data_IF_486756716309
#
_entry.id   IF_486756716309
#
_cell.length_a   1.000
_cell.length_b   1.000
_cell.length_c   1.000
_cell.angle_alpha   90.00
_cell.angle_beta   90.00
_cell.angle_gamma   90.00
#
_symmetry.space_group_name_H-M   'P 1'
#
loop_
_entity.id
_entity.type
_entity.pdbx_description
1 polymer ?
#
# COMPACT_ATOMS: atom_id res chain seq x y z
N UNK A 1 5.42 -22.63 -8.02
CA UNK A 1 5.06 -21.56 -7.57
C UNK A 1 4.41 -20.63 -8.84
N UNK A 2 3.23 -20.69 -8.39
CA UNK A 2 2.78 -20.24 -9.73
C UNK A 2 2.88 -18.29 -9.81
N UNK A 3 3.53 -18.13 -10.55
CA UNK A 3 3.27 -16.62 -10.91
C UNK A 3 2.46 -16.19 -11.78
N UNK A 4 0.90 -16.20 -11.83
CA UNK A 4 0.02 -15.83 -13.17
C UNK A 4 0.11 -13.97 -12.94
N UNK A 5 1.32 -13.66 -14.57
CA UNK A 5 0.93 -12.80 -15.03
C UNK A 5 -0.55 -12.22 -15.22
N UNK A 6 -1.05 -11.00 -14.28
CA UNK A 6 -2.57 -10.72 -14.35
C UNK A 6 -2.19 -10.06 -15.89
N UNK A 7 -3.10 -10.69 -16.78
CA UNK A 7 -3.63 -10.01 -18.20
C UNK A 7 -4.11 -8.26 -17.56
N UNK A 8 -4.45 -7.31 -18.60
CA UNK A 8 -5.45 -6.13 -18.08
C UNK A 8 -6.41 -6.61 -18.27
N UNK A 9 -7.03 -7.68 -18.27
CA UNK A 9 -8.53 -7.60 -18.31
C UNK A 9 -8.87 -7.94 -17.13
N UNK A 10 -9.11 -6.84 -16.44
CA UNK A 10 -10.19 -6.02 -15.48
C UNK A 10 -9.81 -6.43 -14.46
N UNK A 11 -8.63 -5.67 -13.97
CA UNK A 11 -7.94 -5.47 -12.20
C UNK A 11 -9.21 -4.89 -11.14
N UNK A 12 -9.64 -6.03 -10.56
CA UNK A 12 -10.22 -6.15 -9.82
C UNK A 12 -9.68 -6.16 -8.02
N UNK A 13 -9.52 -4.63 -7.95
CA UNK A 13 -9.37 -4.28 -6.50
C UNK A 13 -10.04 -5.43 -4.96
N UNK A 14 -11.51 -5.56 -5.37
CA UNK A 14 -12.15 -6.53 -4.04
C UNK A 14 -11.76 -7.73 -4.39
N UNK A 15 -11.22 -8.73 -5.69
CA UNK A 15 -11.04 -10.17 -5.09
C UNK A 15 -9.55 -10.01 -5.02
N UNK A 16 -8.46 -8.79 -5.09
CA UNK A 16 -7.20 -9.26 -4.24
C UNK A 16 -7.19 -8.26 -2.89
N UNK A 17 -8.22 -7.77 -2.34
CA UNK A 17 -8.38 -7.67 -1.13
C UNK A 17 -9.01 -9.09 -0.01
N UNK A 18 -9.79 -9.45 -1.16
CA UNK A 18 -10.28 -10.97 -0.41
C UNK A 18 -9.29 -12.04 -0.39
N UNK A 19 -8.15 -12.01 -1.26
CA UNK A 19 -7.26 -13.03 -1.09
C UNK A 19 -6.40 -12.31 -0.24
N UNK A 20 -5.90 -11.45 0.00
CA UNK A 20 -5.48 -11.27 1.28
C UNK A 20 -5.99 -11.39 2.94
N UNK A 21 -7.09 -10.90 2.85
CA UNK A 21 -7.86 -11.24 3.94
C UNK A 21 -7.78 -12.78 4.36
N UNK A 22 -8.09 -13.78 3.36
CA UNK A 22 -7.99 -15.21 3.46
C UNK A 22 -7.17 -16.32 3.85
N UNK A 23 -5.92 -15.12 3.69
CA UNK A 23 -4.32 -15.73 4.26
C UNK A 23 -4.49 -15.32 5.92
N UNK A 24 -4.96 -14.48 5.89
CA UNK A 24 -5.23 -13.69 7.66
C UNK A 24 -3.52 -13.04 8.06
N UNK A 25 -2.59 -13.36 7.03
CA UNK A 25 -1.88 -13.17 7.33
C UNK A 25 -1.16 -11.34 7.55
N UNK A 26 -2.01 -10.25 7.62
CA UNK A 26 -1.70 -8.82 8.16
C UNK A 26 -0.68 -8.83 6.85
N UNK A 27 -0.39 -7.68 6.60
CA UNK A 27 0.86 -7.08 5.71
C UNK A 27 2.36 -7.50 6.16
N UNK A 28 2.64 -7.70 7.47
CA UNK A 28 3.60 -8.18 8.26
C UNK A 28 4.08 -9.64 7.39
N UNK A 29 3.26 -10.48 7.37
CA UNK A 29 3.17 -11.85 6.65
C UNK A 29 3.37 -11.71 5.36
N UNK A 30 2.40 -11.19 4.82
CA UNK A 30 3.08 -10.69 3.26
C UNK A 30 4.40 -10.34 3.11
N UNK A 31 4.67 -9.46 3.72
CA UNK A 31 6.54 -9.54 3.71
C UNK A 31 7.52 -10.16 4.27
N UNK A 32 7.03 -10.95 5.09
CA UNK A 32 7.62 -12.18 5.72
C UNK A 32 8.06 -13.14 4.76
N UNK A 33 6.72 -13.66 4.00
CA UNK A 33 6.83 -14.53 3.19
C UNK A 33 7.70 -14.31 1.14
N UNK A 34 8.45 -13.27 1.92
CA UNK A 34 9.21 -13.23 0.43
C UNK A 34 8.78 -12.52 -0.87
N UNK A 35 7.14 -11.90 -0.64
CA UNK A 35 7.06 -11.24 -1.87
C UNK A 35 7.95 -10.62 -2.78
N UNK A 36 8.27 -10.82 -3.90
CA UNK A 36 8.97 -9.81 -5.41
C UNK A 36 8.48 -8.48 -5.74
N UNK A 37 7.19 -8.73 -5.75
CA UNK A 37 6.31 -7.84 -6.37
C UNK A 37 5.44 -6.96 -5.35
N UNK A 38 5.16 -5.77 -5.44
CA UNK A 38 3.83 -5.23 -4.40
C UNK A 38 2.45 -5.35 -5.07
N UNK A 39 1.73 -5.88 -5.03
CA UNK A 39 0.22 -6.41 -4.97
C UNK A 39 -0.30 -4.64 -5.47
N UNK A 40 -0.55 -4.66 -6.30
CA UNK A 40 -1.62 -3.39 -7.10
C UNK A 40 -2.30 -2.77 -6.04
N UNK A 41 -3.13 -3.73 -5.41
CA UNK A 41 -3.66 -2.85 -3.78
C UNK A 41 -2.93 -2.17 -3.11
N UNK A 42 -2.06 -2.16 -3.13
CA UNK A 42 -1.14 -1.11 -2.01
C UNK A 42 -0.47 -0.33 -2.96
N UNK A 43 -0.60 -0.55 -4.48
CA UNK A 43 0.11 1.03 -5.31
C UNK A 43 -0.83 1.93 -4.62
N UNK A 44 -0.26 2.92 -4.47
CA UNK A 44 -1.08 4.40 -4.34
C UNK A 44 -1.51 4.69 -5.98
N UNK A 45 -2.41 5.13 -6.17
CA UNK A 45 -2.68 6.19 -7.83
C UNK A 45 -2.08 7.27 -7.79
N UNK A 46 -1.41 7.37 -9.05
CA UNK A 46 -0.91 8.56 -9.45
C UNK A 46 -1.08 9.39 -8.93
N UNK A 47 -2.52 10.12 -9.25
CA UNK A 47 -2.97 11.26 -9.13
C UNK A 47 -2.45 12.13 -7.76
N UNK A 48 -2.44 11.42 -6.94
CA UNK A 48 -2.30 12.07 -5.51
C UNK A 48 -0.93 12.30 -5.09
N UNK A 49 -0.35 12.44 -6.07
CA UNK A 49 1.60 12.84 -5.69
C UNK A 49 1.46 14.47 -4.84
N UNK A 50 0.42 14.60 -2.98
CA UNK A 50 1.13 15.79 -2.73
C UNK A 50 2.48 15.73 -2.87
N UNK A 51 3.22 16.42 -3.44
CA UNK A 51 4.62 16.77 -3.07
C UNK A 51 4.83 16.86 -1.90
N UNK A 52 5.70 16.00 -1.23
CA UNK A 52 6.77 15.99 -0.11
C UNK A 52 7.43 17.30 -0.50
N UNK A 53 7.38 18.20 -1.17
CA UNK A 53 8.00 19.81 -1.42
C UNK A 53 7.42 20.41 0.09
N UNK A 54 8.72 20.44 0.83
CA UNK A 54 8.53 21.39 2.20
C UNK A 54 7.46 22.15 2.48
N UNK A 55 6.17 21.70 2.77
CA UNK A 55 5.48 22.71 3.63
C UNK A 55 5.50 23.54 4.48
N UNK A 56 5.73 24.68 4.22
CA UNK A 56 5.97 26.02 5.04
C UNK A 56 5.56 25.85 6.35
N UNK A 57 4.53 24.56 6.52
CA UNK A 57 4.38 23.90 7.95
C UNK A 57 4.75 22.93 8.60
N UNK A 58 6.15 22.59 8.27
CA UNK A 58 7.28 21.55 8.23
C UNK A 58 7.19 20.87 9.49
N UNK A 59 6.66 21.63 10.72
CA UNK A 59 6.99 21.39 12.16
C UNK A 59 5.70 21.72 12.89
N UNK A 60 5.05 20.26 14.10
CA UNK A 60 4.57 20.28 14.36
C UNK A 60 4.56 21.03 15.98
N UNK A 61 3.42 22.45 15.70
CA UNK A 61 4.49 22.93 18.06
C UNK A 61 4.28 21.97 18.76
N UNK A 62 5.21 22.02 19.39
CA UNK A 62 4.67 21.80 20.86
C UNK A 62 4.71 23.03 21.68
N UNK A 63 3.21 22.98 22.23
CA UNK A 63 3.15 23.82 23.51
C UNK A 63 2.98 23.08 24.73
N UNK A 64 3.96 24.35 25.62
CA UNK A 64 4.41 24.07 26.81
C UNK A 64 2.47 24.56 27.31
N UNK A 65 1.47 24.77 28.83
CA UNK A 65 0.89 24.68 29.71
C UNK A 65 0.83 25.29 30.91
N UNK A 66 2.42 24.64 31.05
CA UNK A 66 2.54 25.08 32.92
C UNK A 66 2.10 26.62 33.47
#
# INVERSE_FOLDING_TARGET
MVVTKTDEAEYNRASELKALDETKASVKGLVDSGVTEIPRIFRHPEEIFISSGDSWYSTIPLIDLG
#
